data_IF_093700310637
#
_entry.id   IF_093700310637
#
_cell.length_a   1.000
_cell.length_b   1.000
_cell.length_c   1.000
_cell.angle_alpha   90.00
_cell.angle_beta   90.00
_cell.angle_gamma   90.00
#
_symmetry.space_group_name_H-M   'P 1'
#
loop_
_entity.id
_entity.type
_entity.pdbx_description
1 polymer ?
#
# COMPACT_ATOMS: atom_id res chain seq x y z
N UNK A 1 -44.93 -0.53 -23.36
CA UNK A 1 -43.86 -0.76 -22.97
C UNK A 1 -42.59 0.22 -22.56
N UNK A 2 -43.06 1.26 -22.16
CA UNK A 2 -41.78 2.17 -22.67
C UNK A 2 -40.51 2.25 -22.38
N UNK A 3 -39.81 1.92 -23.50
CA UNK A 3 -38.46 2.99 -23.15
C UNK A 3 -38.44 3.76 -22.18
N UNK A 4 -38.31 3.61 -21.07
CA UNK A 4 -37.56 4.55 -19.72
C UNK A 4 -36.56 5.04 -19.84
N UNK A 5 -36.22 6.43 -20.51
CA UNK A 5 -35.15 7.16 -20.96
C UNK A 5 -34.37 7.05 -19.96
N UNK A 6 -33.43 5.47 -19.78
CA UNK A 6 -32.10 5.91 -19.29
C UNK A 6 -30.92 6.57 -19.13
N UNK A 7 -31.15 8.47 -18.74
CA UNK A 7 -30.51 9.40 -18.35
C UNK A 7 -29.10 8.63 -18.36
N UNK A 8 -28.37 9.04 -19.11
CA UNK A 8 -26.78 8.18 -19.25
C UNK A 8 -26.47 9.04 -17.33
N UNK A 9 -25.81 8.00 -16.58
CA UNK A 9 -25.34 8.14 -15.33
C UNK A 9 -24.75 9.52 -15.36
N UNK A 10 -25.22 10.37 -14.54
CA UNK A 10 -24.23 11.51 -14.68
C UNK A 10 -22.91 11.57 -14.46
N UNK A 11 -21.84 11.18 -15.08
CA UNK A 11 -20.58 11.43 -15.06
C UNK A 11 -20.19 12.00 -13.96
N UNK A 12 -19.03 11.61 -12.77
CA UNK A 12 -18.30 12.52 -12.12
C UNK A 12 -17.50 13.43 -12.58
N UNK A 13 -17.14 14.77 -12.27
CA UNK A 13 -16.32 15.70 -12.72
C UNK A 13 -15.27 15.27 -13.01
N UNK A 14 -14.54 15.67 -13.83
CA UNK A 14 -12.96 15.14 -14.69
C UNK A 14 -12.33 15.96 -14.00
N UNK A 15 -12.41 16.87 -13.42
CA UNK A 15 -11.50 17.43 -12.20
C UNK A 15 -11.50 16.26 -10.93
N UNK A 16 -12.49 16.15 -10.45
CA UNK A 16 -12.79 15.59 -8.74
C UNK A 16 -11.66 14.20 -9.92
N UNK A 17 -12.14 13.15 -10.53
CA UNK A 17 -11.72 12.12 -11.20
C UNK A 17 -10.08 12.27 -10.90
N UNK A 18 -9.38 13.49 -11.79
CA UNK A 18 -7.84 13.44 -11.88
C UNK A 18 -7.29 13.89 -10.44
N UNK A 19 -8.22 14.13 -9.23
CA UNK A 19 -7.72 14.32 -8.04
C UNK A 19 -7.44 12.97 -7.70
N UNK A 20 -8.76 12.35 -7.35
CA UNK A 20 -8.51 10.66 -7.10
C UNK A 20 -7.65 10.04 -7.35
N UNK A 21 -7.17 10.17 -9.12
CA UNK A 21 -5.97 9.22 -9.67
C UNK A 21 -5.01 9.83 -8.96
N UNK A 22 -4.94 10.86 -8.63
CA UNK A 22 -3.45 11.80 -8.12
C UNK A 22 -3.46 10.87 -6.81
N UNK A 23 -4.36 11.14 -5.71
CA UNK A 23 -4.81 10.48 -4.42
C UNK A 23 -4.46 8.82 -4.60
N UNK A 24 -4.80 8.21 -5.67
CA UNK A 24 -4.35 6.62 -5.85
C UNK A 24 -2.85 6.59 -6.09
N UNK A 25 -2.59 7.31 -7.56
CA UNK A 25 -0.85 7.46 -7.44
C UNK A 25 -0.58 7.20 -6.12
N UNK A 26 -0.40 8.60 -5.83
CA UNK A 26 0.65 8.78 -4.21
C UNK A 26 0.48 7.87 -3.50
N UNK A 27 -0.76 7.13 -2.84
CA UNK A 27 -1.18 6.26 -2.45
C UNK A 27 -0.21 5.32 -2.30
N UNK A 28 -0.24 4.50 -3.61
CA UNK A 28 0.26 3.02 -3.88
C UNK A 28 1.68 3.55 -4.44
N UNK A 29 1.92 4.64 -4.72
CA UNK A 29 3.82 4.74 -4.70
C UNK A 29 4.32 5.11 -3.25
N UNK A 30 4.11 5.72 -2.18
CA UNK A 30 4.16 5.15 -1.22
C UNK A 30 4.76 3.90 -0.74
N UNK A 31 3.89 2.51 -0.49
CA UNK A 31 3.62 1.33 -0.88
C UNK A 31 4.46 0.63 -1.71
N UNK A 32 4.81 1.16 -3.19
CA UNK A 32 5.75 0.69 -3.88
C UNK A 32 7.08 0.90 -3.98
N UNK A 33 7.64 1.90 -3.26
CA UNK A 33 8.71 2.24 -2.84
C UNK A 33 9.36 1.25 -2.21
N UNK A 34 9.06 0.94 -0.93
CA UNK A 34 9.83 0.11 0.11
C UNK A 34 9.02 -1.80 -0.06
N UNK A 35 7.58 -2.03 0.03
CA UNK A 35 6.89 -2.89 -0.04
C UNK A 35 8.08 -4.61 -1.05
N UNK A 36 8.25 -4.20 -2.52
CA UNK A 36 9.02 -5.20 -3.38
C UNK A 36 10.38 -5.54 -2.80
N UNK A 37 11.32 -4.54 -1.86
CA UNK A 37 12.51 -4.55 -1.87
C UNK A 37 12.96 -4.61 -0.59
N UNK A 38 12.31 -4.41 0.24
CA UNK A 38 12.81 -4.35 1.83
C UNK A 38 12.82 -5.09 2.59
N UNK A 39 12.57 -6.30 2.34
CA UNK A 39 13.61 -7.67 2.19
C UNK A 39 14.96 -7.66 2.18
N UNK A 40 14.93 -7.56 1.26
CA UNK A 40 16.50 -7.59 0.26
C UNK A 40 17.19 -6.73 0.91
N UNK A 41 16.65 -5.17 1.65
CA UNK A 41 17.59 -4.27 1.79
C UNK A 41 17.94 -5.39 3.49
N UNK A 42 16.90 -5.26 4.42
CA UNK A 42 17.01 -6.12 5.54
C UNK A 42 18.56 -6.88 5.64
N UNK A 43 18.15 -7.81 4.85
CA UNK A 43 19.43 -9.09 4.00
C UNK A 43 20.58 -8.44 4.29
N UNK A 44 20.49 -7.84 2.94
CA UNK A 44 22.00 -7.64 2.08
C UNK A 44 22.69 -6.17 2.97
N UNK A 45 22.11 -5.59 3.36
CA UNK A 45 22.44 -4.17 3.84
C UNK A 45 23.27 -4.13 5.79
N UNK A 46 21.74 -4.54 6.14
CA UNK A 46 21.36 -4.64 7.55
C UNK A 46 21.62 -5.81 8.36
N UNK A 47 21.88 -6.97 7.60
CA UNK A 47 22.58 -8.23 7.93
C UNK A 47 21.95 -8.88 8.79
N UNK A 48 20.52 -8.59 8.51
CA UNK A 48 19.44 -9.38 9.59
C UNK A 48 19.21 -10.89 8.80
N UNK A 49 18.83 -11.53 9.96
CA UNK A 49 19.23 -13.29 10.38
C UNK A 49 17.76 -13.12 9.36
N UNK A 50 17.62 -14.63 8.63
CA UNK A 50 16.46 -15.18 8.48
C UNK A 50 15.41 -15.35 9.78
N UNK A 51 15.51 -15.48 10.92
CA UNK A 51 14.55 -15.18 11.78
C UNK A 51 14.08 -13.89 12.60
N UNK A 52 15.07 -12.84 12.16
CA UNK A 52 14.74 -11.48 12.68
C UNK A 52 13.59 -11.02 10.90
N UNK A 53 14.28 -11.87 10.04
CA UNK A 53 12.74 -11.25 9.02
C UNK A 53 11.61 -11.74 8.88
N UNK A 54 11.57 -12.87 9.81
CA UNK A 54 10.21 -13.83 9.97
C UNK A 54 9.26 -13.03 11.03
N UNK A 55 10.52 -12.38 12.52
CA UNK A 55 9.65 -11.51 13.58
C UNK A 55 9.42 -10.18 12.57
N UNK A 56 10.29 -9.53 12.01
CA UNK A 56 9.70 -8.58 11.11
C UNK A 56 8.53 -8.55 10.59
N UNK A 57 8.43 -9.65 9.84
CA UNK A 57 7.17 -9.63 8.34
C UNK A 57 5.99 -9.98 9.54
N UNK A 58 6.14 -10.88 10.51
CA UNK A 58 5.37 -11.41 11.96
C UNK A 58 4.44 -9.99 12.19
N UNK A 59 5.81 -9.20 12.85
CA UNK A 59 5.18 -8.07 13.62
C UNK A 59 4.30 -6.83 12.87
N UNK A 60 4.27 -6.85 11.25
CA UNK A 60 3.98 -5.77 10.77
C UNK A 60 2.45 -6.29 10.46
N UNK A 61 2.12 -7.04 10.73
CA UNK A 61 0.56 -7.93 10.57
C UNK A 61 0.05 -7.08 11.91
N UNK A 62 0.44 -6.69 12.86
CA UNK A 62 -0.24 -6.19 13.80
C UNK A 62 -1.18 -5.23 12.99
N UNK A 63 -0.27 -4.46 12.24
CA UNK A 63 -1.23 -2.96 11.53
C UNK A 63 -2.44 -3.36 10.66
N UNK A 64 -2.81 -4.58 9.94
CA UNK A 64 -3.88 -5.11 9.74
C UNK A 64 -4.98 -5.76 10.38
N UNK A 65 -4.20 -5.89 11.39
CA UNK A 65 -5.03 -6.29 12.78
C UNK A 65 -6.25 -5.79 13.45
N UNK A 66 -5.24 -4.52 13.89
CA UNK A 66 -5.97 -3.42 14.31
C UNK A 66 -6.42 -2.47 13.77
N UNK A 67 -6.65 -2.37 12.49
CA UNK A 67 -7.38 -1.58 11.51
C UNK A 67 -8.55 -1.45 11.49
N UNK A 68 -9.18 -2.93 11.15
CA UNK A 68 -10.58 -2.26 11.65
C UNK A 68 -11.19 -1.98 12.77
N UNK A 69 -10.23 -2.21 13.77
CA UNK A 69 -11.00 -1.85 15.21
C UNK A 69 -10.80 -0.48 15.54
N UNK A 70 -9.55 0.26 15.36
CA UNK A 70 -9.06 1.36 15.03
C UNK A 70 -9.93 2.07 14.75
N UNK A 71 -9.86 2.19 12.91
CA UNK A 71 -9.80 2.92 12.13
C UNK A 71 -11.96 2.91 11.89
N UNK A 72 -11.92 1.89 11.38
CA UNK A 72 -13.33 0.98 11.59
C UNK A 72 -14.37 2.02 12.86
N UNK A 73 -13.88 1.51 13.68
CA UNK A 73 -14.97 2.14 15.06
C UNK A 73 -14.78 2.98 15.44
N UNK A 74 -13.37 4.21 15.19
CA UNK A 74 -12.88 4.77 16.02
C UNK A 74 -13.00 6.35 15.29
N UNK A 75 -12.04 5.97 13.98
CA UNK A 75 -11.49 7.60 13.42
C UNK A 75 -12.54 7.76 12.13
N UNK A 76 -13.71 6.54 11.69
CA UNK A 76 -14.31 6.85 10.63
C UNK A 76 -15.49 7.73 11.15
N UNK A 77 -15.86 7.64 12.31
CA UNK A 77 -16.93 7.71 13.00
C UNK A 77 -17.17 9.68 13.42
N UNK A 78 -15.62 9.97 14.01
CA UNK A 78 -15.54 11.31 14.28
C UNK A 78 -14.79 12.43 13.78
N UNK A 79 -14.44 11.55 12.76
CA UNK A 79 -13.29 12.30 11.82
C UNK A 79 -13.22 12.70 10.39
N UNK A 80 -13.16 13.69 9.63
CA UNK A 80 -13.15 13.38 8.21
C UNK A 80 -12.39 12.53 7.70
N UNK A 81 -12.25 11.80 6.42
CA UNK A 81 -11.32 10.81 6.30
C UNK A 81 -10.39 11.52 5.41
N UNK A 82 -10.29 12.52 4.93
CA UNK A 82 -9.06 13.29 4.13
C UNK A 82 -8.01 13.99 5.29
N UNK A 83 -8.91 14.66 6.40
CA UNK A 83 -7.76 14.47 7.93
C UNK A 83 -7.13 13.45 8.20
N UNK A 84 -7.64 11.95 8.60
CA UNK A 84 -7.52 10.99 8.67
C UNK A 84 -5.92 10.51 8.05
N UNK A 85 -6.48 10.29 6.56
CA UNK A 85 -5.53 10.45 5.68
C UNK A 85 -4.29 11.27 5.72
N UNK A 86 -4.60 12.63 6.22
CA UNK A 86 -3.13 13.05 6.15
C UNK A 86 -2.71 13.43 8.21
N UNK A 87 -3.39 13.05 8.53
CA UNK A 87 -2.51 12.33 10.01
C UNK A 87 -1.55 11.00 9.71
N UNK A 88 -2.40 9.90 8.86
CA UNK A 88 -1.60 8.78 9.03
C UNK A 88 -0.25 9.29 7.94
N UNK A 89 -0.17 9.69 6.90
CA UNK A 89 0.60 9.84 5.81
C UNK A 89 1.69 10.56 6.23
N UNK A 90 1.37 12.10 7.12
CA UNK A 90 2.36 12.90 8.02
C UNK A 90 2.86 12.02 9.03
N UNK A 91 2.45 11.19 9.86
CA UNK A 91 3.50 10.07 10.90
C UNK A 91 3.83 9.08 10.13
N UNK A 92 3.31 8.35 9.11
CA UNK A 92 3.65 7.38 8.74
C UNK A 92 5.14 8.25 7.55
N UNK A 93 5.34 9.22 6.94
CA UNK A 93 5.87 9.88 6.24
C UNK A 93 7.34 9.98 7.19
N UNK A 94 7.01 10.78 8.08
CA UNK A 94 8.35 10.43 9.67
C UNK A 94 8.40 9.31 9.98
N UNK A 95 7.81 8.29 10.08
CA UNK A 95 8.35 7.44 10.30
C UNK A 95 9.39 6.61 9.69
N UNK A 96 8.73 6.63 8.50
CA UNK A 96 9.68 6.05 6.94
C UNK A 96 11.06 6.75 7.22
N UNK A 97 11.04 8.15 7.49
CA UNK A 97 12.28 8.73 7.24
C UNK A 97 13.41 8.86 8.72
N UNK A 98 12.53 7.77 9.77
CA UNK A 98 13.33 7.71 10.66
C UNK A 98 13.68 6.62 10.65
N UNK A 99 13.29 5.54 10.34
CA UNK A 99 13.49 4.19 9.57
C UNK A 99 14.55 4.13 8.95
N UNK A 100 14.54 5.11 7.64
CA UNK A 100 16.11 5.21 6.87
C UNK A 100 17.31 5.18 7.63
N UNK A 101 17.23 5.99 8.68
CA UNK A 101 18.68 6.46 9.75
C UNK A 101 18.53 5.16 10.52
N UNK A 102 17.71 4.04 10.81
CA UNK A 102 17.87 3.10 11.76
C UNK A 102 18.94 1.60 10.83
N UNK A 103 19.25 1.23 11.51
CA UNK A 103 20.16 0.11 11.14
C UNK A 103 20.11 -1.37 12.40
N UNK A 104 19.92 -0.86 13.42
CA UNK A 104 19.49 -1.77 14.49
C UNK A 104 17.96 -2.54 14.40
N UNK A 105 17.89 -4.00 14.77
CA UNK A 105 16.94 -5.25 14.60
C UNK A 105 15.56 -4.57 15.15
N UNK A 106 15.52 -3.99 16.35
CA UNK A 106 14.41 -3.27 17.64
C UNK A 106 13.91 -2.20 17.01
N UNK A 107 14.38 -0.69 16.99
CA UNK A 107 14.24 0.35 16.29
C UNK A 107 13.26 -0.38 15.01
N UNK A 108 13.99 -0.90 14.22
CA UNK A 108 13.48 -1.32 12.36
C UNK A 108 11.91 -1.94 12.67
N UNK A 109 11.98 -3.23 13.72
CA UNK A 109 10.86 -3.45 13.72
C UNK A 109 9.79 -2.65 14.85
N UNK A 110 10.03 -2.11 15.96
CA UNK A 110 8.84 -1.70 16.37
C UNK A 110 8.53 -0.11 15.56
N UNK A 111 9.10 0.83 15.11
CA UNK A 111 9.06 1.57 13.34
C UNK A 111 7.90 1.13 12.58
N UNK A 112 8.80 0.11 12.09
CA UNK A 112 8.03 -0.55 10.85
C UNK A 112 6.50 -1.00 11.38
N UNK A 113 6.10 -1.50 12.54
CA UNK A 113 4.72 -1.83 12.91
C UNK A 113 3.93 -0.98 13.58
N UNK A 114 4.38 0.48 13.82
CA UNK A 114 3.46 2.15 14.13
C UNK A 114 3.64 2.36 12.85
N UNK A 115 4.05 2.22 11.59
CA UNK A 115 4.37 2.24 9.91
C UNK A 115 2.88 1.48 9.76
N UNK A 116 2.88 0.32 10.14
CA UNK A 116 2.05 -0.56 9.94
C UNK A 116 0.43 -0.32 10.36
N UNK A 117 0.62 -0.16 11.57
CA UNK A 117 -0.32 0.22 11.74
C UNK A 117 -1.58 1.75 11.74
N UNK A 118 -0.67 2.79 11.07
CA UNK A 118 -0.70 3.97 10.46
C UNK A 118 -1.31 4.06 8.89
N UNK A 119 -0.34 3.25 7.98
CA UNK A 119 -0.16 3.22 6.89
C UNK A 119 -1.66 2.56 6.20
N UNK A 120 -1.40 0.96 6.56
CA UNK A 120 -2.67 -0.27 6.38
C UNK A 120 -4.02 0.50 6.25
N UNK A 121 -4.60 0.98 7.24
CA UNK A 121 -5.61 1.41 6.89
C UNK A 121 -5.99 2.88 5.85
N UNK A 122 -4.83 3.31 5.67
CA UNK A 122 -5.01 4.27 4.73
C UNK A 122 -5.42 3.96 2.97
N UNK A 123 -5.71 2.61 2.79
CA UNK A 123 -5.52 2.23 1.29
C UNK A 123 -7.15 1.59 1.42
N UNK A 124 -7.72 1.24 2.70
CA UNK A 124 -9.15 0.93 2.82
C UNK A 124 -9.65 2.34 2.46
N UNK A 125 -9.76 3.15 3.52
CA UNK A 125 -10.29 4.71 3.40
C UNK A 125 -9.79 5.35 2.19
N UNK A 126 -8.49 5.52 1.09
CA UNK A 126 -8.54 6.39 -0.16
C UNK A 126 -10.16 5.28 -0.87
N UNK A 127 -10.13 4.19 -0.68
CA UNK A 127 -10.88 3.47 -1.45
C UNK A 127 -12.36 4.02 -1.06
N UNK A 128 -12.82 3.85 0.17
CA UNK A 128 -14.15 4.12 0.74
C UNK A 128 -14.14 5.75 0.58
N UNK A 129 -13.14 6.44 0.32
CA UNK A 129 -13.34 8.13 0.28
C UNK A 129 -13.52 8.34 -1.60
N UNK A 130 -12.69 7.53 -2.56
CA UNK A 130 -13.06 7.55 -3.36
C UNK A 130 -14.88 7.13 -3.93
N UNK A 131 -15.22 6.25 -3.37
CA UNK A 131 -16.50 5.37 -3.64
C UNK A 131 -17.56 6.41 -3.08
N UNK A 132 -17.38 7.48 -2.07
CA UNK A 132 -18.23 8.84 -1.90
C UNK A 132 -18.19 10.12 -2.51
N UNK A 133 -17.42 9.83 -3.59
CA UNK A 133 -16.89 10.73 -4.43
C UNK A 133 -17.58 10.61 -5.73
N UNK A 134 -18.15 9.76 -6.34
CA UNK A 134 -17.71 8.75 -7.38
C UNK A 134 -19.67 8.81 -7.53
N UNK A 135 -19.98 9.21 -9.21
CA UNK A 135 -21.16 8.56 -9.32
C UNK A 135 -21.60 7.52 -9.94
N UNK A 136 -21.07 7.46 -10.74
CA UNK A 136 -20.90 5.66 -11.12
C UNK A 136 -19.90 4.63 -11.00
N UNK A 137 -19.81 4.55 -9.90
CA UNK A 137 -18.46 4.04 -8.90
C UNK A 137 -18.61 2.33 -9.57
N UNK A 138 -19.29 1.68 -10.21
CA UNK A 138 -18.72 0.52 -10.67
C UNK A 138 -17.58 0.95 -11.87
N UNK A 139 -18.23 1.72 -12.84
CA UNK A 139 -17.18 2.09 -14.32
C UNK A 139 -16.17 3.06 -13.59
N UNK A 140 -16.25 3.94 -12.89
CA UNK A 140 -15.48 4.81 -12.29
C UNK A 140 -14.01 4.42 -11.65
N UNK A 141 -14.18 3.97 -10.79
CA UNK A 141 -13.44 3.48 -9.77
C UNK A 141 -12.31 2.25 -10.42
N UNK A 142 -12.47 1.55 -11.34
CA UNK A 142 -11.30 0.97 -11.53
C UNK A 142 -10.56 1.61 -12.18
N UNK A 143 -10.91 2.82 -13.57
CA UNK A 143 -10.14 3.36 -13.87
C UNK A 143 -9.19 4.21 -13.12
N UNK A 144 -9.61 4.85 -11.74
CA UNK A 144 -8.82 5.58 -10.49
C UNK A 144 -7.93 4.41 -9.87
N UNK A 145 -8.34 3.35 -9.93
CA UNK A 145 -7.41 2.32 -9.09
C UNK A 145 -6.49 2.12 -9.86
N UNK A 146 -6.57 1.67 -11.42
CA UNK A 146 -5.32 1.73 -11.97
C UNK A 146 -4.67 2.31 -12.38
N UNK A 147 -4.44 3.87 -11.44
CA UNK A 147 -3.25 5.03 -11.09
C UNK A 147 -2.36 4.60 -9.66
N UNK A 148 -3.15 3.40 -9.34
CA UNK A 148 -2.74 2.93 -8.18
C UNK A 148 -1.77 1.97 -8.26
N UNK A 149 -1.98 1.04 -9.35
CA UNK A 149 -0.92 0.22 -10.05
C UNK A 149 0.21 0.98 -10.50
N UNK A 150 0.13 1.38 -11.57
CA UNK A 150 1.30 2.61 -11.68
C UNK A 150 1.79 3.80 -10.76
N UNK A 151 1.29 3.90 -10.07
CA UNK A 151 1.37 4.48 -8.66
C UNK A 151 2.66 3.34 -7.82
N UNK A 152 2.53 2.26 -8.21
CA UNK A 152 3.15 0.98 -7.01
C UNK A 152 4.37 0.82 -8.31
N UNK A 153 4.32 0.97 -9.59
CA UNK A 153 5.64 0.52 -10.38
C UNK A 153 6.46 1.96 -10.88
N UNK A 154 6.03 3.07 -10.85
CA UNK A 154 7.14 4.20 -10.93
C UNK A 154 8.23 3.79 -10.15
N UNK A 155 7.90 3.77 -8.59
CA UNK A 155 8.82 4.04 -7.31
C UNK A 155 9.98 2.64 -7.75
N UNK A 156 10.26 1.76 -8.77
CA UNK A 156 10.98 0.61 -8.75
C UNK A 156 12.01 1.32 -10.17
N UNK A 157 11.11 2.15 -11.19
CA UNK A 157 11.95 2.84 -11.99
C UNK A 157 12.85 3.87 -11.58
N UNK A 158 12.03 4.73 -10.65
CA UNK A 158 12.97 5.71 -10.07
C UNK A 158 14.12 5.55 -9.37
N UNK A 159 13.60 4.28 -8.09
CA UNK A 159 14.91 3.94 -7.15
C UNK A 159 15.88 2.82 -8.21
N UNK A 160 15.58 2.63 -8.58
CA UNK A 160 16.76 1.55 -9.68
C UNK A 160 17.73 2.32 -10.95
N UNK A 161 16.32 3.07 -11.45
CA UNK A 161 16.97 3.56 -12.74
C UNK A 161 17.76 4.51 -12.45
N UNK A 162 17.78 5.70 -11.42
CA UNK A 162 18.00 6.81 -10.88
C UNK A 162 19.11 6.45 -9.89
N UNK A 163 18.35 6.40 -9.02
CA UNK A 163 19.02 6.41 -7.41
C UNK A 163 20.07 5.35 -7.54
N UNK A 164 20.52 3.92 -7.59
CA UNK A 164 20.87 2.99 -7.75
C UNK A 164 22.07 2.39 -9.27
N UNK A 165 21.41 3.11 -10.61
CA UNK A 165 21.59 2.45 -11.51
C UNK A 165 23.50 2.57 -11.30
N UNK A 166 24.36 3.16 -10.76
CA UNK A 166 25.83 2.83 -10.86
C UNK A 166 26.23 2.36 -9.65
N UNK A 167 25.49 1.81 -9.22
CA UNK A 167 25.99 1.30 -7.79
C UNK A 167 25.99 -0.34 -7.59
N UNK A 168 27.11 -0.82 -7.42
CA UNK A 168 27.72 -1.74 -7.26
C UNK A 168 27.84 -2.61 -5.69
N UNK A 169 27.56 -3.83 -5.25
CA UNK A 169 28.20 -4.58 -4.31
C UNK A 169 27.73 -4.06 -2.58
N UNK A 170 28.49 -3.28 -1.87
CA UNK A 170 27.98 -3.08 -0.91
C UNK A 170 27.15 -1.90 -0.48
N UNK A 171 28.06 -0.95 -1.82
CA UNK A 171 27.65 0.33 -1.83
C UNK A 171 25.94 0.20 -2.55
N UNK A 172 25.44 -0.41 -3.46
CA UNK A 172 24.19 -1.29 -3.59
C UNK A 172 23.53 -1.43 -2.81
N UNK A 173 23.76 -2.39 -1.96
CA UNK A 173 23.73 -2.93 -0.63
C UNK A 173 23.05 -1.88 0.19
N UNK A 174 23.63 -1.07 0.73
CA UNK A 174 23.48 0.20 1.43
C UNK A 174 22.56 1.16 0.76
N UNK A 175 22.51 1.46 -0.55
CA UNK A 175 21.52 2.22 -1.59
C UNK A 175 20.54 2.08 -1.22
N UNK A 176 19.80 0.70 -1.12
CA UNK A 176 18.38 0.37 -1.54
C UNK A 176 17.86 0.73 -0.36
N UNK A 177 18.50 1.43 0.68
CA UNK A 177 17.41 1.93 1.68
C UNK A 177 16.69 2.95 1.54
N UNK A 178 17.68 3.84 0.34
CA UNK A 178 16.80 5.12 0.18
C UNK A 178 15.04 5.20 -0.40
N UNK A 179 14.82 3.70 -1.10
CA UNK A 179 13.86 3.76 -0.37
C UNK A 179 12.36 4.18 -0.05
N UNK A 180 12.88 3.81 1.76
CA UNK A 180 12.68 4.32 2.86
C UNK A 180 12.40 5.88 2.34
N UNK A 181 13.20 6.54 2.66
CA UNK A 181 13.55 8.02 2.47
C UNK A 181 12.36 8.72 1.36
N UNK A 182 12.66 7.89 0.29
CA UNK A 182 11.56 8.29 -0.80
C UNK A 182 10.03 7.97 -0.81
N UNK A 183 9.76 6.95 0.23
CA UNK A 183 8.53 6.58 0.65
C UNK A 183 8.21 7.68 2.09
N UNK A 184 9.52 8.16 2.63
CA UNK A 184 8.81 9.10 3.66
C UNK A 184 8.68 10.77 3.03
N UNK A 185 9.08 10.81 2.27
CA UNK A 185 9.12 11.95 1.36
C UNK A 185 8.00 12.26 0.79
N UNK A 186 7.28 11.22 -0.57
CA UNK A 186 5.98 10.84 -0.48
C UNK A 186 4.87 11.06 0.28
N UNK A 187 5.21 10.39 1.49
CA UNK A 187 3.84 10.17 2.61
C UNK A 187 3.83 11.08 2.66
N UNK A 188 4.92 12.33 3.22
CA UNK A 188 4.87 13.68 3.37
C UNK A 188 3.78 14.50 2.69
N UNK A 189 4.20 14.41 1.02
CA UNK A 189 3.56 14.95 0.01
C UNK A 189 1.89 14.57 0.09
N UNK A 190 1.82 13.43 0.38
CA UNK A 190 0.56 12.81 0.22
C UNK A 190 -0.48 13.39 1.39
N UNK A 191 0.39 13.25 2.67
CA UNK A 191 -0.36 14.45 3.98
C UNK A 191 -0.48 15.35 3.46
N UNK A 192 0.07 16.49 2.99
CA UNK A 192 -0.11 17.37 2.36
C UNK A 192 -1.46 17.93 1.89
N UNK A 193 -1.46 16.77 0.51
CA UNK A 193 -2.19 17.01 -0.72
C UNK A 193 -3.52 16.41 0.03
N UNK A 194 -3.57 15.28 0.90
CA UNK A 194 -4.73 14.57 1.69
C UNK A 194 -5.77 15.97 1.72
N UNK A 195 -5.15 17.56 2.31
CA UNK A 195 -5.75 18.92 3.04
C UNK A 195 -6.39 19.14 2.12
N UNK A 196 -5.94 19.21 0.63
CA UNK A 196 -6.95 20.00 -0.53
C UNK A 196 -7.97 18.82 -0.75
N UNK A 197 -7.82 17.24 -0.50
CA UNK A 197 -9.00 16.29 -0.99
C UNK A 197 -10.66 17.35 -0.69
N UNK A 198 -11.81 16.85 -1.37
CA UNK A 198 -12.91 16.97 -1.18
C UNK A 198 -13.25 16.26 0.29
N UNK A 199 -14.30 17.47 1.41
CA UNK A 199 -14.37 16.93 2.45
C UNK A 199 -15.48 15.49 2.56
N UNK A 200 -14.99 15.30 3.17
CA UNK A 200 -15.48 13.69 3.23
C UNK A 200 -15.93 13.63 4.95
N UNK A 201 -16.89 13.77 5.12
CA UNK A 201 -17.53 13.67 6.49
C UNK A 201 -17.63 12.18 7.06
N UNK A 202 -17.31 12.37 8.68
CA UNK A 202 -17.61 11.21 8.95
C UNK A 202 -18.71 10.61 8.33
N UNK A 203 -18.86 9.06 8.35
CA UNK A 203 -20.25 8.74 8.44
C UNK A 203 -20.58 8.36 9.39
N UNK A 204 -21.67 8.99 10.23
CA UNK A 204 -22.46 8.81 10.87
C UNK A 204 -23.78 7.69 11.44
N UNK A 205 -22.85 6.53 11.40
CA UNK A 205 -23.81 4.84 11.50
C UNK A 205 -23.91 5.14 12.48
N UNK A 206 -25.27 4.98 12.62
CA UNK A 206 -26.53 4.92 13.99
C UNK A 206 -26.12 3.36 13.91
N UNK A 207 -25.88 2.46 13.64
CA UNK A 207 -25.87 0.88 13.35
C UNK A 207 -24.73 0.84 13.98
N UNK A 208 -24.48 0.41 15.57
CA UNK A 208 -23.46 -1.06 16.81
C UNK A 208 -22.85 -2.36 15.52
N UNK A 209 -23.60 -2.30 14.27
CA UNK A 209 -23.34 -3.08 13.46
C UNK A 209 -22.44 -3.81 12.99
N UNK A 210 -20.99 -2.54 12.64
CA UNK A 210 -19.48 -3.56 12.60
C UNK A 210 -18.90 -4.47 14.30
N UNK A 211 -19.76 -5.01 14.43
CA UNK A 211 -19.06 -5.53 15.89
C UNK A 211 -18.52 -6.67 14.99
N UNK A 212 -17.36 -6.88 15.65
CA UNK A 212 -16.30 -8.48 14.77
C UNK A 212 -17.29 -9.77 15.30
N UNK A 213 -18.20 -9.94 16.25
CA UNK A 213 -18.94 -11.03 16.24
C UNK A 213 -19.84 -10.90 15.44
N UNK A 214 -20.34 -10.10 14.37
CA UNK A 214 -21.33 -10.27 13.48
C UNK A 214 -20.98 -10.65 12.07
N UNK A 215 -19.25 -10.34 11.70
CA UNK A 215 -18.08 -11.06 10.89
C UNK A 215 -17.73 -12.29 11.11
N UNK A 216 -17.75 -12.83 12.60
CA UNK A 216 -17.65 -13.83 12.78
C UNK A 216 -18.81 -15.44 12.89
N UNK A 217 -19.99 -14.35 13.20
CA UNK A 217 -21.34 -15.19 12.88
C UNK A 217 -21.74 -15.44 11.36
N UNK A 218 -20.92 -14.56 10.08
CA UNK A 218 -20.91 -14.59 8.93
C UNK A 218 -19.68 -16.10 8.11
N UNK A 219 -19.27 -16.34 8.97
CA UNK A 219 -18.56 -17.66 8.95
C UNK A 219 -19.51 -18.42 8.81
N UNK A 220 -20.71 -18.50 9.37
CA UNK A 220 -21.53 -19.96 9.56
C UNK A 220 -22.12 -20.20 8.38
N UNK A 221 -22.23 -18.62 7.58
CA UNK A 221 -22.71 -19.25 5.96
C UNK A 221 -21.86 -19.99 4.99
N UNK A 222 -21.78 -21.19 4.53
CA UNK A 222 -21.04 -21.87 3.83
C UNK A 222 -19.96 -21.52 2.67
N UNK A 223 -20.81 -20.58 2.35
CA UNK A 223 -20.36 -19.60 0.67
C UNK A 223 -19.17 -18.89 1.06
N UNK A 224 -19.76 -17.80 2.44
CA UNK A 224 -18.94 -17.08 3.03
C UNK A 224 -17.29 -17.44 3.75
N UNK A 225 -17.81 -18.45 4.55
CA UNK A 225 -16.92 -19.36 4.75
C UNK A 225 -15.61 -20.06 3.66
N UNK A 226 -15.92 -20.47 2.86
CA UNK A 226 -15.34 -21.15 1.58
C UNK A 226 -14.03 -19.69 0.96
N UNK A 227 -14.91 -18.56 0.55
CA UNK A 227 -14.83 -17.51 0.74
C UNK A 227 -13.26 -16.72 1.56
N UNK A 228 -13.77 -17.28 2.37
CA UNK A 228 -12.57 -16.97 3.62
C UNK A 228 -11.67 -17.44 3.74
N UNK A 229 -11.87 -19.07 3.46
CA UNK A 229 -10.78 -19.90 3.40
C UNK A 229 -9.56 -19.79 2.38
N UNK A 230 -10.47 -19.59 0.99
CA UNK A 230 -9.88 -19.39 -0.30
C UNK A 230 -9.09 -17.76 -0.04
N UNK A 231 -9.40 -17.00 0.63
CA UNK A 231 -8.72 -15.46 0.38
C UNK A 231 -7.62 -15.46 1.45
N UNK A 232 -7.93 -16.40 2.82
CA UNK A 232 -6.29 -16.98 3.45
C UNK A 232 -5.47 -17.39 2.75
N UNK A 233 -6.14 -18.55 1.93
CA UNK A 233 -4.42 -19.08 1.61
C UNK A 233 -4.02 -18.22 0.13
N UNK A 234 -5.26 -17.71 -0.41
CA UNK A 234 -4.27 -16.61 -1.46
C UNK A 234 -3.47 -15.50 -0.52
N UNK A 235 -3.54 -15.23 0.59
CA UNK A 235 -3.55 -14.01 1.19
C UNK A 235 -1.64 -14.49 1.95
N UNK A 236 -1.59 -15.92 1.99
CA UNK A 236 -0.43 -16.53 2.54
C UNK A 236 0.53 -16.05 1.29
N UNK A 237 -0.07 -16.81 0.06
CA UNK A 237 1.22 -17.13 -1.29
C UNK A 237 1.45 -15.35 -1.48
N UNK A 238 0.84 -14.91 -1.66
CA UNK A 238 0.52 -13.01 -1.48
C UNK A 238 1.60 -12.52 -0.92
N UNK A 239 2.13 -12.74 0.37
CA UNK A 239 2.72 -12.20 1.45
C UNK A 239 4.13 -13.06 0.98
N UNK A 240 4.11 -14.36 1.33
CA UNK A 240 5.56 -15.82 0.89
C UNK A 240 6.23 -14.88 -0.40
N UNK A 241 5.65 -14.26 -1.85
CA UNK A 241 5.85 -13.46 -2.57
C UNK A 241 6.82 -12.06 -2.64
N UNK A 242 5.77 -11.36 -2.06
CA UNK A 242 6.39 -9.87 -1.62
C UNK A 242 7.79 -9.92 -0.67
N UNK A 243 7.61 -10.86 0.15
CA UNK A 243 9.06 -11.02 1.30
C UNK A 243 9.93 -11.60 0.25
N UNK A 244 9.81 -12.45 -0.26
CA UNK A 244 10.69 -13.24 -1.09
C UNK A 244 11.27 -13.17 -2.02
N UNK A 245 10.34 -12.51 -3.30
CA UNK A 245 10.95 -12.13 -5.06
C UNK A 245 11.94 -11.11 -5.01
N UNK A 246 12.47 -10.50 -4.28
CA UNK A 246 13.52 -9.41 -4.43
C UNK A 246 15.06 -10.43 -4.06
N UNK A 247 14.98 -10.92 -2.92
CA UNK A 247 16.14 -11.98 -2.37
C UNK A 247 16.17 -12.92 -3.67
N UNK A 248 14.97 -13.48 -4.44
CA UNK A 248 14.91 -14.64 -5.03
C UNK A 248 15.91 -14.41 -6.16
N UNK A 249 15.66 -13.60 -6.51
CA UNK A 249 15.73 -12.54 -7.91
C UNK A 249 17.21 -12.05 -7.80
N UNK A 250 17.83 -11.55 -6.61
CA UNK A 250 18.52 -11.02 -6.46
C UNK A 250 19.77 -12.23 -6.33
N UNK A 251 19.69 -13.41 -6.44
CA UNK A 251 19.98 -14.95 -6.05
C UNK A 251 20.58 -14.99 -7.67
N UNK A 252 19.34 -15.01 -8.40
CA UNK A 252 19.49 -15.48 -9.98
C UNK A 252 20.41 -14.70 -10.87
N UNK A 253 20.41 -13.30 -10.45
CA UNK A 253 20.87 -12.24 -11.18
C UNK A 253 22.16 -12.71 -11.26
N UNK A 254 22.72 -12.49 -10.13
CA UNK A 254 24.35 -13.11 -9.46
C UNK A 254 24.86 -14.15 -9.47
N UNK A 255 24.42 -15.36 -9.87
CA UNK A 255 24.23 -16.45 -10.70
C UNK A 255 24.41 -16.31 -12.37
N UNK A 256 24.02 -15.81 -12.84
CA UNK A 256 24.16 -15.23 -13.98
C UNK A 256 25.10 -14.07 -14.53
N UNK A 257 25.90 -13.78 -13.02
CA UNK A 257 26.66 -12.54 -13.36
C UNK A 257 25.89 -11.28 -13.78
N UNK A 258 25.14 -11.12 -13.42
CA UNK A 258 24.04 -9.33 -13.55
C UNK A 258 24.21 -8.63 -12.50
N UNK A 259 25.26 -7.67 -13.08
CA UNK A 259 25.30 -6.39 -11.99
C UNK A 259 24.14 -5.57 -11.95
N UNK A 260 24.34 -4.68 -10.87
CA UNK A 260 23.08 -3.80 -10.38
C UNK A 260 21.83 -4.00 -10.03
N UNK A 261 21.10 -2.80 -10.03
CA UNK A 261 19.32 -3.02 -9.44
C UNK A 261 18.66 -3.04 -10.21
N UNK A 262 17.95 -4.61 -10.28
CA UNK A 262 17.00 -5.07 -11.17
C UNK A 262 16.01 -5.54 -10.53
N UNK A 263 15.78 -5.85 -9.51
CA UNK A 263 14.61 -6.41 -9.04
C UNK A 263 13.06 -5.78 -8.99
N UNK A 264 13.64 -4.83 -8.89
CA UNK A 264 12.04 -4.36 -8.62
C UNK A 264 11.32 -3.77 -9.95
N UNK A 265 12.56 -3.71 -11.04
CA UNK A 265 12.22 -2.89 -12.37
C UNK A 265 11.37 -4.53 -12.96
N UNK A 266 12.32 -5.84 -12.95
CA UNK A 266 11.90 -6.77 -13.32
C UNK A 266 10.42 -7.22 -12.80
N UNK A 267 10.15 -7.44 -11.57
CA UNK A 267 9.56 -7.64 -11.12
C UNK A 267 8.22 -6.89 -11.20
N UNK A 268 8.18 -5.74 -11.80
CA UNK A 268 7.21 -4.88 -12.39
C UNK A 268 6.18 -4.84 -14.04
N UNK A 269 7.43 -6.09 -14.33
CA UNK A 269 6.84 -6.23 -16.14
C UNK A 269 5.61 -6.83 -15.94
N UNK A 270 4.71 -7.82 -15.10
CA UNK A 270 3.52 -8.18 -15.20
C UNK A 270 2.90 -6.95 -15.13
N UNK A 271 3.00 -5.90 -14.02
CA UNK A 271 2.39 -5.16 -13.65
C UNK A 271 1.73 -3.73 -14.89
N UNK A 272 3.17 -3.54 -15.81
CA UNK A 272 2.76 -3.12 -16.98
C UNK A 272 1.72 -3.70 -17.17
N UNK A 273 2.42 -5.04 -17.97
CA UNK A 273 0.96 -5.59 -18.81
C UNK A 273 -0.52 -5.52 -18.26
N UNK A 274 -0.56 -6.03 -16.79
CA UNK A 274 -2.21 -5.86 -16.73
C UNK A 274 -2.60 -3.95 -16.96
N UNK A 275 -1.38 -3.57 -16.91
CA UNK A 275 -2.04 -1.66 -17.03
C UNK A 275 -2.40 -1.66 -18.70
N UNK A 276 -1.67 -2.30 -19.57
CA UNK A 276 -1.79 -2.70 -20.62
C UNK A 276 -3.09 -3.62 -21.67
N UNK A 277 -3.42 -4.05 -20.65
CA UNK A 277 -4.81 -4.77 -20.90
C UNK A 277 -6.26 -3.88 -20.60
N UNK A 278 -6.02 -3.43 -19.48
CA UNK A 278 -7.74 -2.81 -18.90
C UNK A 278 -7.57 -1.65 -19.59
#
# INVERSE_FOLDING_TARGET
MTDTDILPAESTDPALKTRLCLMMFLQYFVQGCYLPIITLYLIQALGFSAWQIGVFGAALAVGPLLAPFLFGQIVDRHYATERVLAFCHLAGGVIMLALFVQQSFWPVVTLGVLYSILYVPTMMLTNSLSFQHLKDSDKEFPLIRLWGTIGFVVPAWIAEGVFLANLEGEALNTGRGIVLAMAGVVGLLMAAYCLTLPHTPPVKSDKKDLAPGKVIKMLRYRHFLVLVIVAFIISIVHKFYFQWNSPFLSAILKQADVTGAWEQRISSIGQVFEVLVR
#
